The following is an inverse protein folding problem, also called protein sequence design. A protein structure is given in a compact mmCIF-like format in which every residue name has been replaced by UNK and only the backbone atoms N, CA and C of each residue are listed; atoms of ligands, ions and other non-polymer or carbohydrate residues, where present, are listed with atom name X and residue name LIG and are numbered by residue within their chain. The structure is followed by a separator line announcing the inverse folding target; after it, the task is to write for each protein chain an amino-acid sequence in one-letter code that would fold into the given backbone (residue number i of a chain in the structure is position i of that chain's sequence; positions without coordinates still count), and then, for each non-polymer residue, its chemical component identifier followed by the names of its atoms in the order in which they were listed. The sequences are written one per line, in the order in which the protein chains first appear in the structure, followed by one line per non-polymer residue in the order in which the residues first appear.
data_IF_156776787130
#
_entry.id   IF_156776787130
#
_cell.length_a   1.000
_cell.length_b   1.000
_cell.length_c   1.000
_cell.angle_alpha   90.00
_cell.angle_beta   90.00
_cell.angle_gamma   90.00
#
_symmetry.space_group_name_H-M   'P 1'
#
loop_
_entity.id
_entity.type
_entity.pdbx_description
1 polymer ?
#
# COMPACT_ATOMS: atom_id res chain seq x y z
N UNK A 1 41.45 45.85 12.87
CA UNK A 1 41.17 44.36 13.81
C UNK A 1 42.35 43.36 13.29
N UNK A 2 43.08 42.98 13.66
CA UNK A 2 43.71 41.60 13.10
C UNK A 2 43.80 40.72 13.79
N UNK A 3 42.91 39.32 13.34
CA UNK A 3 42.71 38.05 13.70
C UNK A 3 44.01 37.44 14.18
N UNK A 4 44.22 37.22 14.94
CA UNK A 4 45.40 35.64 15.87
C UNK A 4 45.32 34.91 14.52
N UNK A 5 46.20 34.09 14.29
CA UNK A 5 46.87 33.20 13.30
C UNK A 5 45.60 32.00 13.58
N UNK A 6 45.26 31.60 14.95
CA UNK A 6 45.06 30.36 15.56
C UNK A 6 43.58 30.96 15.55
N UNK A 7 43.00 31.52 15.55
CA UNK A 7 41.60 32.24 15.16
C UNK A 7 41.01 31.55 13.58
N UNK A 8 42.11 32.02 12.65
CA UNK A 8 42.37 31.89 11.09
C UNK A 8 42.17 30.15 10.38
N UNK A 9 42.73 29.61 11.10
CA UNK A 9 43.14 27.97 11.12
C UNK A 9 41.60 27.68 11.53
N UNK A 10 41.29 27.77 12.81
CA UNK A 10 39.91 27.47 13.37
C UNK A 10 38.78 27.68 12.18
N UNK A 11 38.87 28.71 12.00
CA UNK A 11 37.82 29.17 11.34
C UNK A 11 37.69 28.95 9.89
N UNK A 12 39.18 28.71 9.64
CA UNK A 12 39.04 27.63 8.07
C UNK A 12 38.88 26.30 7.89
N UNK A 13 39.05 25.59 9.01
CA UNK A 13 38.58 24.70 9.25
C UNK A 13 37.68 24.22 9.57
N UNK A 14 36.85 24.73 10.32
CA UNK A 14 35.00 25.18 10.46
C UNK A 14 34.90 25.27 8.73
N UNK A 15 35.19 26.02 7.77
CA UNK A 15 34.36 26.21 6.78
C UNK A 15 34.98 25.16 5.37
N UNK A 16 35.76 24.42 5.65
CA UNK A 16 36.24 23.45 5.15
C UNK A 16 35.42 22.35 5.78
N UNK A 17 35.40 21.87 6.81
CA UNK A 17 34.36 20.73 7.36
C UNK A 17 33.11 20.76 6.28
N UNK A 18 32.38 22.23 6.53
CA UNK A 18 31.38 22.62 6.05
C UNK A 18 30.85 22.00 4.72
N UNK A 19 31.78 23.01 4.14
CA UNK A 19 32.06 23.23 2.25
C UNK A 19 31.80 21.19 2.17
N UNK A 20 33.28 20.59 3.07
CA UNK A 20 33.28 19.06 2.93
C UNK A 20 31.38 18.75 3.16
N UNK A 21 31.07 18.71 3.60
CA UNK A 21 29.64 17.97 4.32
C UNK A 21 28.54 18.68 3.43
N UNK A 22 28.43 20.25 2.95
CA UNK A 22 27.60 20.80 1.77
C UNK A 22 27.67 19.73 0.92
N UNK A 23 28.87 19.35 0.26
CA UNK A 23 29.31 18.11 -0.90
C UNK A 23 28.67 16.75 -0.83
N UNK A 24 29.61 16.82 0.38
CA UNK A 24 30.05 14.76 0.24
C UNK A 24 28.07 14.79 0.72
N UNK A 25 27.00 15.04 1.56
CA UNK A 25 26.18 14.81 2.11
C UNK A 25 25.36 14.58 0.67
N UNK A 26 24.75 15.12 0.10
CA UNK A 26 24.13 15.52 -1.86
C UNK A 26 24.88 14.10 -2.09
N UNK A 27 26.09 14.34 -2.31
CA UNK A 27 26.52 12.97 -3.81
C UNK A 27 26.65 11.41 -2.70
N UNK A 28 26.39 11.57 -1.18
CA UNK A 28 26.33 10.88 -0.23
C UNK A 28 24.59 10.23 -0.94
N UNK A 29 23.99 11.10 -0.49
CA UNK A 29 22.41 10.32 -0.67
C UNK A 29 22.23 10.12 -2.38
N UNK A 30 22.63 10.93 -3.33
CA UNK A 30 22.28 10.43 -4.53
C UNK A 30 22.83 9.04 -5.11
N UNK A 31 24.25 9.13 -4.24
CA UNK A 31 24.85 7.48 -4.37
C UNK A 31 24.09 6.52 -3.96
N UNK A 32 23.92 6.75 -2.77
CA UNK A 32 22.71 5.76 -1.78
C UNK A 32 21.45 5.45 -2.12
N UNK A 33 21.08 6.67 -3.44
CA UNK A 33 19.27 6.24 -3.52
C UNK A 33 18.53 6.43 -2.91
N UNK A 34 19.41 7.29 -1.91
CA UNK A 34 17.54 7.93 -0.65
C UNK A 34 17.07 8.58 -1.04
N UNK A 35 15.80 8.15 -1.02
CA UNK A 35 14.26 8.77 -1.53
C UNK A 35 13.74 9.17 -0.14
N UNK A 36 14.00 10.68 0.19
CA UNK A 36 13.57 11.33 1.35
C UNK A 36 12.11 11.44 1.56
N UNK A 37 11.58 11.71 0.54
CA UNK A 37 10.54 12.14 -0.19
C UNK A 37 10.04 11.41 -1.25
N UNK A 38 8.72 10.44 -0.94
CA UNK A 38 7.85 9.59 -2.24
C UNK A 38 7.35 10.71 -3.20
N UNK A 39 7.43 9.76 -4.16
CA UNK A 39 7.11 10.00 -5.21
C UNK A 39 5.35 9.60 -5.59
N UNK A 40 4.41 9.96 -5.93
CA UNK A 40 3.08 9.23 -5.96
C UNK A 40 3.14 8.46 -7.38
N UNK A 41 2.20 7.35 -7.17
CA UNK A 41 1.82 6.47 -8.40
C UNK A 41 0.44 6.64 -8.67
N UNK A 42 -0.07 7.01 -9.96
CA UNK A 42 -1.66 6.70 -10.35
C UNK A 42 -2.17 5.11 -10.55
N UNK A 43 -3.82 4.91 -9.76
CA UNK A 43 -4.06 3.87 -10.20
C UNK A 43 -3.89 3.81 -11.34
N UNK A 44 -4.15 2.45 -11.35
CA UNK A 44 -4.44 1.48 -13.03
C UNK A 44 -5.78 1.80 -13.44
N UNK A 45 -6.55 1.46 -12.63
CA UNK A 45 -8.03 1.48 -13.11
C UNK A 45 -8.61 2.51 -11.35
N UNK A 46 -10.09 2.78 -12.35
CA UNK A 46 -11.18 3.64 -11.02
C UNK A 46 -11.53 2.05 -10.08
N UNK A 47 -11.52 2.06 -8.72
CA UNK A 47 -11.96 1.66 -7.96
C UNK A 47 -13.36 1.14 -8.05
N UNK A 48 -14.14 1.64 -9.06
CA UNK A 48 -15.49 1.73 -9.30
C UNK A 48 -15.67 0.51 -10.08
N UNK A 49 -14.81 0.09 -10.76
CA UNK A 49 -14.58 -0.99 -11.82
C UNK A 49 -14.18 -2.14 -10.89
N UNK A 50 -13.84 -2.12 -9.71
CA UNK A 50 -14.44 -3.42 -8.71
C UNK A 50 -15.49 -4.56 -9.46
N UNK A 51 -15.62 -5.76 -9.94
CA UNK A 51 -16.23 -6.42 -10.35
C UNK A 51 -17.38 -6.57 -9.50
N UNK A 52 -18.86 -7.00 -10.30
CA UNK A 52 -19.85 -7.37 -9.49
C UNK A 52 -20.64 -8.49 -10.73
N UNK A 53 -20.68 -10.12 -10.27
CA UNK A 53 -20.25 -9.97 -8.52
C UNK A 53 -18.95 -10.54 -8.42
N UNK A 54 -18.58 -11.11 -7.55
CA UNK A 54 -17.25 -11.09 -6.84
C UNK A 54 -17.39 -12.52 -6.08
N UNK A 55 -16.99 -13.82 -6.86
CA UNK A 55 -17.29 -15.28 -6.45
C UNK A 55 -18.90 -15.44 -6.06
N UNK A 56 -19.25 -15.87 -5.23
CA UNK A 56 -20.37 -15.98 -4.33
C UNK A 56 -21.54 -14.98 -4.14
N UNK A 57 -20.51 -13.54 -3.93
CA UNK A 57 -21.52 -12.73 -3.46
C UNK A 57 -21.92 -11.65 -4.85
N UNK A 58 -23.14 -10.87 -4.94
CA UNK A 58 -23.11 -9.81 -5.79
C UNK A 58 -23.44 -8.84 -4.93
N UNK A 59 -24.00 -7.66 -5.63
CA UNK A 59 -24.22 -6.16 -4.91
C UNK A 59 -26.30 -6.57 -4.27
N UNK A 60 -25.60 -6.03 -2.92
CA UNK A 60 -26.32 -6.23 -1.51
C UNK A 60 -27.92 -5.58 -2.51
N UNK A 61 -28.94 -6.21 -1.70
CA UNK A 61 -30.33 -5.42 -2.94
C UNK A 61 -31.11 -4.60 -1.27
N UNK A 62 -31.78 -3.28 -1.58
CA UNK A 62 -32.35 -2.63 -0.86
C UNK A 62 -33.47 -3.23 -0.62
N UNK A 63 -34.63 -3.18 0.29
CA UNK A 63 -35.91 -3.16 0.60
C UNK A 63 -36.82 -3.27 -0.33
N UNK A 64 -36.81 -2.60 -1.24
CA UNK A 64 -37.46 -2.30 -2.54
C UNK A 64 -36.76 -3.37 -3.69
N UNK A 65 -35.75 -4.39 -3.47
CA UNK A 65 -35.23 -5.32 -3.95
C UNK A 65 -34.54 -4.68 -5.29
N UNK A 66 -33.93 -3.41 -5.50
CA UNK A 66 -33.11 -2.76 -6.11
C UNK A 66 -31.32 -2.53 -5.36
N UNK A 67 -30.54 -2.87 -6.43
CA UNK A 67 -29.23 -3.04 -5.74
C UNK A 67 -28.84 -1.46 -5.15
N UNK A 68 -28.16 -2.02 -3.84
CA UNK A 68 -27.89 -0.82 -2.82
C UNK A 68 -26.68 -0.12 -3.84
N UNK A 69 -26.52 1.29 -3.75
CA UNK A 69 -25.75 2.10 -4.25
C UNK A 69 -24.60 2.33 -3.69
N UNK A 70 -23.27 2.77 -4.37
CA UNK A 70 -22.33 2.30 -3.75
C UNK A 70 -22.10 3.98 -2.49
N UNK A 71 -21.92 3.90 -1.67
CA UNK A 71 -21.90 4.76 -0.66
C UNK A 71 -21.02 6.14 -0.85
N UNK A 72 -21.42 7.22 -1.44
CA UNK A 72 -20.99 8.38 -1.30
C UNK A 72 -20.60 9.42 -0.33
N UNK A 73 -19.31 9.58 0.44
CA UNK A 73 -18.92 10.38 0.73
C UNK A 73 -19.09 11.93 1.32
N UNK A 74 -19.37 12.92 1.81
CA UNK A 74 -19.31 14.10 2.43
C UNK A 74 -18.14 14.66 2.31
N UNK A 75 -17.76 15.70 2.00
CA UNK A 75 -16.71 16.10 2.20
C UNK A 75 -15.70 16.55 3.76
N UNK A 76 -16.44 16.16 4.44
CA UNK A 76 -15.66 16.39 6.10
C UNK A 76 -15.66 14.70 6.00
N UNK A 77 -16.18 14.13 5.56
CA UNK A 77 -15.53 12.55 5.57
C UNK A 77 -14.27 12.09 5.08
N UNK A 78 -14.61 12.48 3.22
CA UNK A 78 -13.38 12.63 2.71
C UNK A 78 -11.65 13.08 3.53
N UNK A 79 -12.19 14.30 3.65
CA UNK A 79 -10.90 14.96 4.71
C UNK A 79 -10.76 14.34 5.67
N UNK A 80 -11.68 13.27 6.56
CA UNK A 80 -11.11 12.77 7.58
C UNK A 80 -10.68 11.23 6.81
N UNK A 81 -10.98 11.16 5.76
CA UNK A 81 -10.39 9.42 4.85
C UNK A 81 -8.56 9.98 4.49
N UNK A 82 -8.55 10.89 4.32
CA UNK A 82 -7.39 11.62 4.00
C UNK A 82 -7.47 10.90 1.94
N UNK A 83 -8.32 11.02 1.24
CA UNK A 83 -8.43 10.98 -0.04
C UNK A 83 -9.70 10.34 -0.60
N UNK A 84 -10.02 11.03 -1.79
CA UNK A 84 -11.19 11.16 -2.54
C UNK A 84 -11.60 9.63 -3.56
N UNK A 85 -10.41 9.23 -3.52
CA UNK A 85 -10.65 7.79 -4.04
C UNK A 85 -10.86 6.70 -3.30
N UNK A 86 -12.07 6.05 -3.53
CA UNK A 86 -12.73 4.91 -2.66
C UNK A 86 -13.05 4.19 -3.31
N UNK A 87 -13.67 2.96 -2.64
CA UNK A 87 -15.42 2.24 -2.92
C UNK A 87 -15.28 2.11 -1.84
N UNK A 88 -16.76 2.05 -1.66
CA UNK A 88 -17.55 1.61 -0.44
C UNK A 88 -18.83 0.89 -0.79
N UNK A 89 -19.17 0.02 -0.49
CA UNK A 89 -20.44 -0.89 -1.32
C UNK A 89 -20.15 -2.02 -0.54
N UNK A 90 -22.08 -2.79 0.00
CA UNK A 90 -22.19 -3.37 0.57
C UNK A 90 -22.40 -4.85 -0.47
N UNK A 91 -21.83 -6.07 -0.12
CA UNK A 91 -22.08 -7.13 -0.80
C UNK A 91 -22.96 -8.20 0.36
N UNK A 92 -23.61 -9.23 -0.69
CA UNK A 92 -24.50 -10.26 -0.15
C UNK A 92 -24.33 -11.26 -1.25
N UNK A 93 -24.25 -12.45 0.08
CA UNK A 93 -24.14 -13.73 -0.37
C UNK A 93 -25.11 -14.71 0.43
N UNK A 94 -26.67 -14.80 0.05
CA UNK A 94 -27.55 -15.48 0.86
C UNK A 94 -27.70 -14.96 1.71
N UNK A 95 -28.39 -14.92 2.96
CA UNK A 95 -28.70 -13.73 3.96
C UNK A 95 -27.39 -12.97 4.97
N UNK A 96 -26.12 -13.18 4.50
CA UNK A 96 -24.84 -12.66 4.98
C UNK A 96 -25.01 -10.91 3.69
N UNK A 97 -24.75 -10.12 4.73
CA UNK A 97 -24.18 -9.00 3.91
C UNK A 97 -22.93 -8.25 4.74
N UNK A 98 -21.95 -8.20 3.86
CA UNK A 98 -20.65 -7.51 3.95
C UNK A 98 -20.42 -6.38 3.25
N UNK A 99 -20.15 -5.36 4.31
CA UNK A 99 -19.75 -3.91 3.80
C UNK A 99 -18.15 -3.94 3.61
N UNK A 100 -17.63 -3.05 2.39
CA UNK A 100 -16.37 -3.19 1.57
C UNK A 100 -16.35 -2.01 1.08
N UNK A 101 -14.94 -1.71 2.04
CA UNK A 101 -14.57 -0.48 1.86
C UNK A 101 -12.99 -0.33 1.52
N UNK A 102 -12.33 0.16 0.37
CA UNK A 102 -11.25 0.00 0.20
C UNK A 102 -10.82 1.36 -0.48
N UNK A 103 -9.76 2.03 0.17
CA UNK A 103 -9.48 3.49 -0.37
C UNK A 103 -7.76 3.71 -0.62
N UNK A 104 -7.64 4.56 -1.33
CA UNK A 104 -6.30 4.89 -2.01
C UNK A 104 -5.76 5.52 -1.96
N UNK A 105 -4.24 5.74 -1.50
CA UNK A 105 -3.21 6.95 -1.03
C UNK A 105 -1.97 6.40 -1.43
N UNK A 106 -1.73 7.66 -2.26
CA UNK A 106 0.02 8.04 -2.83
C UNK A 106 0.32 9.28 -2.20
N UNK A 107 0.05 10.37 -2.14
CA UNK A 107 0.36 11.61 -1.78
C UNK A 107 1.17 11.69 -0.77
N UNK A 108 0.17 11.14 0.61
CA UNK A 108 0.41 11.26 2.31
C UNK A 108 0.67 10.10 2.75
N UNK A 109 1.75 9.19 2.41
CA UNK A 109 2.27 7.83 2.82
C UNK A 109 2.89 8.04 4.33
N UNK A 110 2.85 9.18 4.74
CA UNK A 110 3.13 9.56 6.20
C UNK A 110 2.29 9.58 7.14
N UNK A 111 1.07 9.53 6.40
CA UNK A 111 -0.46 10.00 7.54
C UNK A 111 -0.65 8.45 8.04
N UNK A 112 -0.80 9.26 9.03
CA UNK A 112 -1.57 7.45 9.64
C UNK A 112 -3.08 7.40 9.09
N UNK A 113 -3.26 5.87 8.36
CA UNK A 113 -4.49 5.63 8.20
C UNK A 113 -5.31 5.38 9.34
N UNK A 114 -6.49 6.16 8.43
CA UNK A 114 -7.90 6.02 9.65
C UNK A 114 -7.92 4.33 10.00
N UNK A 115 -8.36 3.82 10.51
CA UNK A 115 -8.79 2.49 11.01
C UNK A 115 -9.96 2.62 11.92
N UNK A 116 -10.43 1.05 11.84
CA UNK A 116 -12.28 0.71 12.45
C UNK A 116 -11.72 1.30 14.01
N UNK A 117 -10.66 0.86 14.75
CA UNK A 117 -10.19 0.78 16.36
C UNK A 117 -10.48 2.51 16.46
N UNK A 118 -10.10 3.28 15.98
CA UNK A 118 -10.27 4.62 16.48
C UNK A 118 -11.24 5.55 15.89
N UNK A 119 -11.79 5.17 14.69
CA UNK A 119 -13.00 6.19 13.94
C UNK A 119 -14.29 5.84 14.76
N UNK A 120 -14.31 3.92 14.83
CA UNK A 120 -15.21 3.61 16.12
C UNK A 120 -16.01 3.67 17.70
N UNK A 121 -14.40 3.69 17.97
CA UNK A 121 -14.35 4.52 19.47
C UNK A 121 -14.90 6.07 19.32
N UNK A 122 -13.86 6.64 18.49
CA UNK A 122 -14.35 8.06 18.55
C UNK A 122 -15.38 8.61 17.95
N UNK A 123 -16.59 7.34 17.40
CA UNK A 123 -18.05 7.31 16.69
C UNK A 123 -18.83 6.93 18.19
N UNK A 124 -17.97 6.84 19.30
CA UNK A 124 -18.72 6.52 20.83
C UNK A 124 -19.53 4.90 20.67
N UNK A 125 -18.73 3.83 20.01
CA UNK A 125 -19.08 2.29 19.94
C UNK A 125 -18.33 2.42 21.05
N UNK A 126 -19.17 0.61 22.33
CA UNK A 126 -17.94 0.34 23.09
C UNK A 126 -17.06 -1.06 22.35
N UNK A 127 -15.81 -0.72 23.20
CA UNK A 127 -14.68 -1.87 22.16
C UNK A 127 -15.28 -2.87 22.96
N UNK A 128 -15.35 -4.57 22.15
CA UNK A 128 -15.42 -5.75 22.71
C UNK A 128 -14.27 -6.46 22.50
N UNK A 129 -13.69 -6.09 21.71
CA UNK A 129 -12.54 -6.84 21.66
C UNK A 129 -11.60 -6.39 21.16
N UNK A 130 -10.10 -5.86 21.58
CA UNK A 130 -9.60 -5.11 20.90
C UNK A 130 -8.99 -5.48 19.60
N UNK A 131 -8.10 -4.18 19.10
CA UNK A 131 -7.81 -5.00 17.51
C UNK A 131 -6.27 -5.85 17.66
N UNK A 132 -6.58 -6.85 17.07
CA UNK A 132 -5.52 -8.18 17.12
C UNK A 132 -5.52 -8.69 15.29
N UNK A 133 -3.86 -8.87 15.26
CA UNK A 133 -3.96 -9.48 13.91
C UNK A 133 -4.76 -11.39 13.41
N UNK A 134 -5.23 -11.51 12.72
CA UNK A 134 -5.38 -13.07 12.46
C UNK A 134 -5.02 -13.74 11.02
N UNK A 135 -4.81 -15.10 11.33
CA UNK A 135 -4.03 -15.17 10.48
C UNK A 135 -5.37 -15.72 9.57
N UNK A 136 -5.19 -15.79 7.70
CA UNK A 136 -6.23 -16.00 6.94
C UNK A 136 -6.13 -16.97 6.42
N UNK A 137 -6.78 -17.97 5.87
CA UNK A 137 -6.97 -19.06 5.35
C UNK A 137 -7.32 -18.71 3.66
N UNK A 138 -6.49 -17.69 2.98
CA UNK A 138 -6.71 -17.19 1.50
C UNK A 138 -5.99 -17.94 0.66
N UNK A 139 -7.17 -18.80 -0.43
CA UNK A 139 -6.92 -19.88 -1.23
C UNK A 139 -7.05 -19.05 -2.16
N UNK A 140 -5.84 -18.89 -3.39
CA UNK A 140 -5.59 -18.19 -4.84
C UNK A 140 -5.14 -19.82 -5.22
N UNK A 141 -6.21 -20.76 -5.63
CA UNK A 141 -5.40 -22.13 -6.18
C UNK A 141 -5.20 -22.01 -7.54
N UNK A 142 -6.08 -21.02 -8.28
CA UNK A 142 -5.20 -20.44 -9.83
C UNK A 142 -3.82 -19.68 -10.11
N UNK A 143 -3.34 -19.46 -9.06
CA UNK A 143 -1.96 -18.65 -9.03
C UNK A 143 -0.90 -18.79 -9.33
N UNK A 144 -0.29 -18.88 -10.57
CA UNK A 144 1.35 -19.24 -11.05
C UNK A 144 2.20 -18.64 -10.64
N UNK A 145 3.04 -19.61 -10.17
CA UNK A 145 4.37 -19.28 -9.96
C UNK A 145 5.41 -19.82 -10.81
N UNK A 146 6.22 -19.40 -11.64
CA UNK A 146 7.18 -20.12 -12.06
C UNK A 146 8.27 -19.12 -12.58
N UNK A 147 9.19 -19.62 -12.84
CA UNK A 147 10.66 -19.00 -13.85
C UNK A 147 10.84 -17.56 -14.30
N UNK A 148 9.36 -16.84 -15.11
CA UNK A 148 9.27 -16.13 -15.79
C UNK A 148 8.60 -14.99 -14.72
N UNK A 149 8.20 -15.19 -13.37
CA UNK A 149 7.52 -14.71 -12.02
C UNK A 149 8.66 -13.60 -11.84
N UNK A 150 7.81 -12.22 -11.49
CA UNK A 150 8.72 -10.72 -11.56
C UNK A 150 8.96 -11.22 -9.82
N UNK A 151 10.48 -10.63 -8.77
CA UNK A 151 11.25 -10.59 -7.74
C UNK A 151 10.46 -9.49 -7.24
N UNK A 152 10.25 -9.09 -5.83
CA UNK A 152 10.25 -7.74 -5.43
C UNK A 152 10.93 -7.76 -4.60
N UNK A 153 11.77 -6.45 -5.02
CA UNK A 153 13.02 -5.92 -4.82
C UNK A 153 13.19 -6.02 -3.51
N UNK A 154 12.29 -5.35 -2.41
CA UNK A 154 12.35 -5.41 -1.40
C UNK A 154 12.54 -6.55 -0.23
N UNK A 155 11.51 -7.33 -0.74
CA UNK A 155 11.40 -9.09 0.26
C UNK A 155 12.07 -10.04 -0.72
N UNK A 156 12.65 -10.18 -1.97
CA UNK A 156 13.39 -11.14 -2.73
C UNK A 156 12.80 -12.22 -3.34
N UNK A 157 11.26 -12.20 -3.07
CA UNK A 157 10.30 -12.99 -2.93
C UNK A 157 9.57 -12.74 -4.46
N UNK A 158 9.23 -13.94 -5.33
CA UNK A 158 8.50 -13.80 -6.47
C UNK A 158 7.27 -13.51 -6.08
N UNK A 159 6.23 -12.73 -7.08
CA UNK A 159 5.17 -12.35 -7.36
C UNK A 159 4.39 -13.89 -7.93
N UNK A 160 3.22 -14.06 -7.17
CA UNK A 160 2.34 -15.07 -7.95
C UNK A 160 1.41 -14.46 -8.79
N UNK A 161 0.92 -14.98 -9.95
CA UNK A 161 0.84 -14.01 -10.85
C UNK A 161 -1.37 -15.07 -11.10
N UNK A 162 -1.97 -14.13 -11.49
CA UNK A 162 -2.97 -14.87 -12.07
C UNK A 162 -3.68 -14.54 -13.53
N UNK A 163 -4.13 -15.36 -14.25
CA UNK A 163 -4.35 -15.02 -15.96
C UNK A 163 -5.67 -14.59 -15.91
N UNK A 164 -6.55 -14.01 -16.10
CA UNK A 164 -7.75 -13.32 -16.14
C UNK A 164 -7.73 -12.80 -17.74
N UNK A 165 -8.54 -12.53 -17.95
CA UNK A 165 -9.78 -11.87 -18.93
C UNK A 165 -9.90 -10.29 -18.47
N UNK A 166 -9.97 -9.82 -19.89
CA UNK A 166 -10.85 -7.77 -19.44
C UNK A 166 -12.25 -8.25 -19.64
N UNK A 167 -12.81 -6.96 -19.85
CA UNK A 167 -14.37 -6.90 -19.98
C UNK A 167 -14.44 -6.87 -21.60
N UNK A 168 -13.10 -6.40 -22.34
CA UNK A 168 -12.85 -6.92 -23.82
C UNK A 168 -13.01 -7.91 -24.06
N UNK A 169 -12.25 -9.32 -23.56
CA UNK A 169 -12.13 -10.47 -23.99
C UNK A 169 -10.39 -10.16 -24.21
N UNK A 170 -9.57 -9.64 -23.80
CA UNK A 170 -8.48 -9.95 -23.77
C UNK A 170 -7.84 -10.22 -22.37
N UNK A 171 -6.56 -11.20 -23.05
CA UNK A 171 -6.00 -11.79 -21.52
C UNK A 171 -5.06 -10.27 -20.79
N UNK A 172 -5.15 -10.87 -19.09
CA UNK A 172 -4.71 -9.85 -18.27
C UNK A 172 -4.22 -10.73 -17.84
N UNK A 173 -3.11 -10.28 -17.02
CA UNK A 173 -1.93 -10.55 -16.01
C UNK A 173 -2.12 -10.06 -14.41
N UNK A 174 -2.35 -10.19 -13.61
CA UNK A 174 -2.67 -9.29 -12.50
C UNK A 174 -1.56 -10.04 -11.08
N UNK A 175 -0.99 -9.54 -10.92
CA UNK A 175 -0.13 -9.88 -9.62
C UNK A 175 -0.19 -9.71 -8.10
N UNK A 176 -0.22 -10.87 -7.93
CA UNK A 176 -0.89 -11.23 -6.03
C UNK A 176 -0.18 -10.31 -5.32
N UNK A 177 -0.31 -9.93 -4.03
CA UNK A 177 0.52 -9.23 -3.48
C UNK A 177 1.34 -10.51 -2.52
N UNK A 178 2.38 -10.07 -2.00
CA UNK A 178 3.88 -10.93 -1.38
C UNK A 178 3.10 -10.57 0.19
N UNK A 179 3.22 -11.77 0.94
CA UNK A 179 3.04 -11.62 2.52
C UNK A 179 2.03 -12.69 2.78
N UNK A 180 2.33 -12.52 4.54
CA UNK A 180 1.29 -13.79 4.71
C UNK A 180 0.00 -13.09 5.22
N UNK A 181 -1.32 -13.89 4.37
CA UNK A 181 -2.37 -13.24 4.44
C UNK A 181 -2.79 -13.28 6.23
N UNK A 182 -3.03 -11.75 6.36
CA UNK A 182 -3.09 -11.30 7.82
C UNK A 182 -4.13 -10.43 7.63
N UNK A 183 -5.50 -10.21 8.74
CA UNK A 183 -6.07 -9.17 8.79
C UNK A 183 -5.86 -8.64 10.46
N UNK A 184 -6.21 -7.19 10.40
CA UNK A 184 -6.47 -6.55 11.81
C UNK A 184 -7.70 -6.82 12.10
N UNK A 185 -8.39 -7.21 12.92
CA UNK A 185 -10.21 -7.30 13.35
C UNK A 185 -10.28 -6.86 15.20
N UNK A 186 -11.00 -6.05 14.95
CA UNK A 186 -11.77 -6.00 16.16
C UNK A 186 -13.34 -5.71 16.25
N UNK A 187 -13.66 -5.63 17.09
CA UNK A 187 -14.97 -6.16 17.69
C UNK A 187 -15.74 -4.38 18.25
N UNK A 188 -17.00 -4.36 18.16
CA UNK A 188 -17.50 -3.47 18.85
C UNK A 188 -19.08 -3.75 19.00
N UNK A 189 -19.58 -3.31 20.07
CA UNK A 189 -21.09 -3.07 20.51
C UNK A 189 -21.89 -1.95 19.94
N UNK A 190 -22.86 -2.12 19.20
CA UNK A 190 -23.10 -1.37 18.29
C UNK A 190 -24.67 -0.54 19.44
N UNK A 191 -24.50 -1.31 20.56
CA UNK A 191 -26.28 -0.62 21.49
C UNK A 191 -26.26 -1.29 22.48
N UNK A 192 -25.75 -0.31 23.76
CA UNK A 192 -25.72 -0.45 25.11
C UNK A 192 -26.67 -1.61 25.76
N UNK A 193 -28.04 -1.07 25.11
CA UNK A 193 -29.12 -2.09 25.47
C UNK A 193 -29.46 -3.36 25.15
N UNK A 194 -28.42 -3.95 23.97
CA UNK A 194 -28.48 -4.97 23.32
C UNK A 194 -26.90 -5.72 22.77
N UNK A 195 -26.56 -6.12 23.93
CA UNK A 195 -24.99 -5.72 24.02
C UNK A 195 -24.56 -7.34 22.70
N UNK A 196 -25.94 -8.12 22.47
CA UNK A 196 -25.90 -9.40 21.44
C UNK A 196 -25.39 -9.31 20.28
N UNK A 197 -26.01 -8.02 20.07
CA UNK A 197 -25.61 -6.95 18.45
C UNK A 197 -24.14 -6.09 18.33
N UNK A 198 -23.25 -6.89 18.16
CA UNK A 198 -22.03 -6.77 17.55
C UNK A 198 -21.48 -6.25 16.24
N UNK A 199 -20.65 -5.69 15.99
CA UNK A 199 -20.09 -4.62 14.48
C UNK A 199 -18.47 -5.40 14.84
N UNK A 200 -18.02 -6.40 13.64
CA UNK A 200 -17.14 -6.54 13.38
C UNK A 200 -16.24 -5.76 12.52
N UNK A 201 -14.88 -5.62 12.29
CA UNK A 201 -14.50 -4.79 11.54
C UNK A 201 -13.04 -5.48 11.36
N UNK A 202 -12.73 -5.74 10.37
CA UNK A 202 -11.29 -6.20 9.80
C UNK A 202 -10.97 -5.45 8.61
N UNK A 203 -9.70 -5.41 8.44
CA UNK A 203 -9.18 -4.52 8.16
C UNK A 203 -6.99 -4.94 7.63
N UNK A 204 -6.66 -5.00 6.53
CA UNK A 204 -5.57 -4.73 5.99
C UNK A 204 -4.97 -3.54 4.94
N UNK A 205 -3.87 -3.91 4.63
CA UNK A 205 -3.49 -2.96 3.43
C UNK A 205 -2.43 -3.75 2.50
N UNK A 206 -2.50 -3.10 1.38
CA UNK A 206 -1.53 -3.75 0.42
C UNK A 206 -0.76 -2.08 -0.51
N UNK A 207 0.04 -2.25 0.21
CA UNK A 207 1.29 -1.22 -0.13
C UNK A 207 2.83 -1.66 -0.72
N UNK A 208 2.90 -1.35 -1.83
CA UNK A 208 3.78 -1.53 -2.75
C UNK A 208 3.83 -2.94 -3.08
N UNK A 209 2.75 -3.68 -3.88
CA UNK A 209 2.63 -5.11 -3.73
C UNK A 209 2.64 -6.17 -2.57
N UNK A 210 2.74 -5.71 -1.81
CA UNK A 210 2.93 -6.47 -0.14
C UNK A 210 1.50 -6.03 0.20
N UNK A 211 1.37 -7.54 1.29
CA UNK A 211 -0.12 -7.56 2.15
C UNK A 211 0.95 -6.72 3.55
N UNK A 212 0.23 -5.99 4.73
CA UNK A 212 0.29 -5.40 5.67
C UNK A 212 -0.79 -5.61 6.57
N UNK A 213 -1.01 -6.25 7.27
CA UNK A 213 -2.05 -6.21 8.64
C UNK A 213 -2.48 -4.94 9.68
N UNK A 214 -1.34 -4.35 9.83
CA UNK A 214 -1.37 -3.11 10.53
C UNK A 214 -1.10 -1.96 9.53
N UNK A 215 -1.98 -0.73 10.41
CA UNK A 215 -1.27 0.80 9.65
C UNK A 215 0.08 0.71 10.01
N UNK A 216 1.03 0.44 11.44
CA UNK A 216 2.41 0.21 11.78
C UNK A 216 2.82 -0.61 10.73
N UNK A 217 2.40 -1.10 9.82
CA UNK A 217 3.24 -1.93 8.95
C UNK A 217 3.40 -1.35 7.17
N UNK A 218 2.34 -0.37 7.18
CA UNK A 218 2.11 0.49 6.21
C UNK A 218 3.58 1.54 6.35
N UNK A 219 3.61 2.14 7.62
CA UNK A 219 4.65 2.90 7.94
C UNK A 219 5.97 2.62 7.81
N UNK A 220 6.31 1.47 8.52
CA UNK A 220 7.44 0.93 8.22
C UNK A 220 7.95 1.13 6.63
N UNK A 221 6.79 0.43 6.02
CA UNK A 221 6.92 0.66 4.35
C UNK A 221 7.20 1.82 3.87
N UNK A 222 6.37 2.61 4.07
CA UNK A 222 6.60 4.42 3.88
C UNK A 222 7.70 4.86 3.69
N UNK A 223 8.14 4.39 4.69
CA UNK A 223 9.65 4.64 5.64
C UNK A 223 11.01 4.18 4.92
N UNK A 224 10.90 3.52 3.71
CA UNK A 224 11.94 2.60 3.29
C UNK A 224 13.05 3.43 2.14
N UNK A 225 14.09 4.43 2.73
CA UNK A 225 14.34 5.13 2.14
C UNK A 225 14.82 4.71 0.78
N UNK A 226 15.01 3.48 0.52
CA UNK A 226 15.71 2.73 -1.22
C UNK A 226 14.25 3.05 -2.01
N UNK A 227 12.79 3.28 -1.63
CA UNK A 227 11.92 3.17 -2.42
C UNK A 227 11.36 4.52 -3.08
N UNK A 228 11.76 4.77 -4.08
CA UNK A 228 11.53 5.89 -4.74
C UNK A 228 9.56 6.32 -4.87
N UNK A 229 8.89 5.30 -5.24
CA UNK A 229 7.69 5.57 -4.80
C UNK A 229 7.37 4.70 -4.16
N UNK A 230 5.63 5.47 -3.87
CA UNK A 230 5.07 4.44 -3.10
C UNK A 230 3.67 4.78 -3.19
N UNK A 231 2.95 3.30 -2.30
CA UNK A 231 1.40 3.65 -2.41
C UNK A 231 0.86 2.74 -1.09
N UNK A 232 -0.27 3.01 -0.64
CA UNK A 232 -0.89 1.99 -0.63
C UNK A 232 -2.83 1.95 -0.30
N UNK A 233 -3.12 1.00 -0.40
CA UNK A 233 -4.42 0.88 -0.54
C UNK A 233 -4.87 -0.02 0.93
N UNK A 234 -6.09 0.44 1.78
CA UNK A 234 -6.63 -0.58 3.07
C UNK A 234 -7.93 -0.53 2.17
N UNK A 235 -7.74 -2.05 2.40
CA UNK A 235 -9.14 -3.20 2.21
C UNK A 235 -9.90 -3.15 3.77
N UNK A 236 -11.03 -2.71 4.01
CA UNK A 236 -11.81 -2.97 5.16
C UNK A 236 -12.84 -3.83 5.24
N UNK A 237 -13.54 -4.90 5.56
CA UNK A 237 -14.44 -5.62 5.53
C UNK A 237 -15.30 -5.02 6.92
N UNK A 238 -16.76 -4.92 6.89
CA UNK A 238 -17.56 -4.70 8.06
C UNK A 238 -18.58 -5.31 8.07
N UNK A 239 -18.66 -5.93 9.22
CA UNK A 239 -20.05 -6.96 9.22
C UNK A 239 -20.91 -6.58 10.57
N UNK A 240 -22.03 -7.36 10.59
CA UNK A 240 -22.74 -7.22 11.56
C UNK A 240 -23.43 -8.11 12.25
N UNK A 241 -23.51 -9.29 13.07
CA UNK A 241 -24.04 -10.12 13.49
C UNK A 241 -24.39 -9.74 15.16
N UNK A 242 -25.16 -11.22 15.40
CA UNK A 242 -25.78 -11.20 16.82
C UNK A 242 -25.48 -12.45 17.25
N UNK A 243 -24.98 -12.54 18.31
CA UNK A 243 -25.02 -13.60 18.81
C UNK A 243 -25.77 -14.10 19.89
N UNK A 244 -26.32 -15.56 19.86
CA UNK A 244 -27.68 -16.03 20.10
C UNK A 244 -27.15 -17.06 21.23
N UNK A 245 -28.18 -17.55 22.07
CA UNK A 245 -28.02 -17.63 23.02
C UNK A 245 -27.60 -19.62 23.00
N UNK A 246 -26.42 -19.19 23.59
CA UNK A 246 -25.27 -20.79 24.00
C UNK A 246 -24.51 -20.76 22.86
N UNK A 247 -24.52 -19.99 22.61
CA UNK A 247 -23.51 -19.80 21.12
C UNK A 247 -21.85 -18.55 22.59
N UNK A 248 -21.00 -18.85 21.84
CA UNK A 248 -19.06 -18.53 22.19
C UNK A 248 -19.75 -17.02 22.47
N UNK A 249 -18.98 -16.15 23.00
CA UNK A 249 -18.98 -14.47 22.86
C UNK A 249 -18.13 -14.16 21.85
N UNK A 250 -17.26 -15.31 20.39
CA UNK A 250 -16.49 -14.90 19.72
C UNK A 250 -17.15 -15.13 18.51
N UNK A 251 -18.41 -16.05 18.86
CA UNK A 251 -19.19 -16.35 17.58
C UNK A 251 -19.62 -15.66 16.53
N UNK A 252 -19.34 -14.12 16.67
CA UNK A 252 -19.87 -13.20 15.35
C UNK A 252 -18.40 -12.89 14.71
N UNK A 253 -16.79 -12.84 15.35
CA UNK A 253 -15.46 -12.72 14.97
C UNK A 253 -15.51 -14.22 14.11
N UNK A 254 -16.00 -15.38 14.60
CA UNK A 254 -15.59 -16.34 13.92
C UNK A 254 -16.50 -16.77 12.36
N UNK A 255 -17.39 -16.08 12.52
CA UNK A 255 -18.21 -15.93 11.12
C UNK A 255 -17.89 -14.69 10.57
N UNK A 256 -17.14 -13.61 10.56
CA UNK A 256 -16.72 -12.97 10.23
C UNK A 256 -15.29 -13.19 9.18
N UNK A 257 -14.62 -14.42 9.83
CA UNK A 257 -12.98 -14.85 9.25
C UNK A 257 -13.34 -15.62 8.32
N UNK A 258 -14.91 -16.36 8.73
CA UNK A 258 -15.36 -17.53 7.23
C UNK A 258 -15.77 -16.47 6.12
N UNK A 259 -16.40 -15.41 6.72
CA UNK A 259 -16.83 -14.53 5.58
C UNK A 259 -15.51 -14.06 4.38
N UNK A 260 -15.11 -13.54 5.55
CA UNK A 260 -13.47 -13.24 4.85
C UNK A 260 -12.52 -13.92 3.80
N UNK A 261 -12.72 -15.09 4.64
CA UNK A 261 -12.17 -16.60 3.40
C UNK A 261 -12.48 -16.77 2.31
N UNK A 262 -13.96 -16.35 2.32
CA UNK A 262 -14.69 -16.94 1.27
C UNK A 262 -14.84 -15.38 0.44
N UNK A 263 -14.77 -13.92 0.81
CA UNK A 263 -14.80 -13.31 -0.38
C UNK A 263 -13.48 -13.13 -0.54
N UNK A 264 -12.71 -12.74 -0.06
CA UNK A 264 -11.02 -12.28 -0.24
C UNK A 264 -10.32 -12.93 -1.15
N UNK A 265 -10.32 -13.96 -1.37
CA UNK A 265 -9.68 -14.97 -2.56
C UNK A 265 -10.29 -13.88 -3.95
N UNK A 266 -11.49 -13.58 -4.40
CA UNK A 266 -11.62 -13.35 -5.16
C UNK A 266 -11.66 -11.84 -5.38
N UNK A 267 -11.81 -10.95 -4.41
CA UNK A 267 -12.09 -9.53 -4.12
C UNK A 267 -10.47 -9.13 -3.96
N UNK A 268 -9.56 -9.77 -3.83
CA UNK A 268 -8.03 -9.28 -3.65
C UNK A 268 -7.64 -9.16 -5.17
N UNK A 269 -7.66 -10.04 -6.06
CA UNK A 269 -7.06 -9.96 -7.18
C UNK A 269 -8.03 -9.12 -8.33
N UNK A 270 -8.85 -8.51 -8.10
CA UNK A 270 -10.18 -7.44 -8.46
C UNK A 270 -9.71 -6.07 -7.65
N UNK A 271 -9.18 -5.95 -6.66
CA UNK A 271 -8.41 -4.70 -6.06
C UNK A 271 -7.42 -4.61 -6.54
N UNK A 272 -6.26 -5.53 -6.48
CA UNK A 272 -4.99 -5.66 -7.21
C UNK A 272 -4.96 -5.28 -8.51
N UNK A 273 -5.92 -5.58 -9.82
CA UNK A 273 -5.79 -5.24 -10.91
C UNK A 273 -6.14 -3.65 -11.30
N UNK A 274 -6.74 -3.10 -10.02
CA UNK A 274 -7.19 -1.17 -10.00
C UNK A 274 -6.21 -1.10 -9.46
N UNK A 275 -5.00 -1.42 -8.87
CA UNK A 275 -3.55 -0.90 -8.01
C UNK A 275 -2.53 -0.75 -8.97
N UNK A 276 -1.69 0.20 -9.15
CA UNK A 276 -0.20 0.04 -9.91
C UNK A 276 0.15 -1.31 -9.63
N UNK A 277 0.87 -1.82 -11.03
CA UNK A 277 1.15 -3.03 -11.08
C UNK A 277 2.80 -2.71 -10.69
N UNK A 278 2.93 -3.03 -9.54
CA UNK A 278 3.94 -2.78 -9.02
C UNK A 278 5.04 -3.23 -9.01
N UNK A 279 5.36 -4.74 -9.82
CA UNK A 279 6.71 -5.11 -10.76
C UNK A 279 7.12 -4.19 -12.03
N UNK A 280 5.92 -4.10 -12.55
CA UNK A 280 6.21 -3.15 -13.91
C UNK A 280 6.95 -1.99 -13.41
N UNK A 281 6.34 -1.47 -12.62
CA UNK A 281 6.95 -0.61 -11.83
C UNK A 281 8.48 -0.06 -11.10
N UNK A 282 8.83 -1.30 -10.67
CA UNK A 282 10.24 -1.67 -9.71
C UNK A 282 11.02 -1.72 -10.99
N UNK A 283 10.55 -2.67 -12.01
CA UNK A 283 11.54 -3.08 -13.36
C UNK A 283 11.58 -1.60 -14.06
N UNK A 284 10.55 -0.77 -14.08
CA UNK A 284 10.94 0.99 -14.47
C UNK A 284 11.94 1.41 -13.95
N UNK A 285 12.09 1.50 -12.72
CA UNK A 285 13.02 2.04 -12.31
C UNK A 285 14.28 1.22 -11.85
N UNK A 286 14.49 0.11 -11.97
CA UNK A 286 15.94 -0.22 -12.33
C UNK A 286 16.77 0.13 -13.47
N UNK A 287 15.95 -0.39 -14.72
CA UNK A 287 16.21 0.08 -16.04
C UNK A 287 16.11 1.38 -15.88
N UNK A 288 15.45 2.64 -15.30
CA UNK A 288 16.30 3.85 -15.28
C UNK A 288 17.60 4.09 -14.69
N UNK A 289 17.90 3.29 -13.72
CA UNK A 289 18.62 3.78 -13.06
C UNK A 289 20.05 3.32 -13.47
N UNK A 290 19.69 2.06 -14.39
CA UNK A 290 21.16 1.54 -15.22
C UNK A 290 21.46 2.33 -16.55
N UNK A 291 20.64 3.10 -16.99
CA UNK A 291 20.58 4.03 -17.77
C UNK A 291 21.45 5.24 -17.43
N UNK A 292 21.06 5.80 -16.30
CA UNK A 292 21.53 6.75 -15.64
C UNK A 292 23.06 6.48 -14.93
N UNK A 293 23.21 5.50 -14.48
CA UNK A 293 24.81 5.13 -14.38
C UNK A 293 25.60 5.47 -15.55
N UNK A 294 25.09 4.25 -16.91
CA UNK A 294 26.38 3.90 -18.05
C UNK A 294 26.39 5.24 -18.34
N UNK A 295 25.32 6.40 -18.48
CA UNK A 295 25.72 7.64 -19.72
C UNK A 295 26.38 8.78 -17.89
N UNK A 296 26.51 8.43 -16.37
CA UNK A 296 27.26 8.64 -15.77
C UNK A 296 28.99 8.36 -16.40
N UNK A 297 28.84 6.96 -16.11
CA UNK A 297 30.61 6.27 -16.79
C UNK A 297 30.92 6.89 -17.88
N UNK A 298 30.31 7.40 -18.95
CA UNK A 298 30.37 7.38 -20.05
C UNK A 298 30.92 9.04 -20.25
N UNK A 299 30.05 10.09 -19.49
CA UNK A 299 30.42 11.11 -19.54
C UNK A 299 31.79 11.16 -18.98
N UNK A 300 31.93 10.68 -17.70
CA UNK A 300 33.39 10.59 -16.77
C UNK A 300 34.52 10.17 -18.11
N UNK A 301 34.34 8.83 -18.41
CA UNK A 301 35.36 8.62 -19.51
C UNK A 301 35.23 9.77 -20.55
N UNK A 302 34.71 10.73 -20.95
CA UNK A 302 34.68 11.55 -22.10
C UNK A 302 35.33 13.08 -21.33
N UNK A 303 34.84 13.05 -20.82
CA UNK A 303 35.98 14.30 -19.75
C UNK A 303 37.62 14.11 -19.21
N UNK A 304 37.86 12.47 -19.00
CA UNK A 304 38.89 12.30 -18.68
C UNK A 304 39.59 11.91 -20.62
N UNK A 305 39.50 11.83 -21.44
CA UNK A 305 39.57 11.87 -22.69
C UNK A 305 39.92 13.55 -22.78
N UNK A 306 38.89 14.01 -23.08
CA UNK A 306 39.26 15.66 -23.33
C UNK A 306 40.14 16.14 -22.38
N UNK A 307 40.47 15.92 -21.46
CA UNK A 307 42.14 16.20 -20.29
C UNK A 307 43.33 15.48 -21.22
N UNK A 308 43.08 14.49 -22.11
CA UNK A 308 44.07 14.11 -22.18
C UNK A 308 44.93 14.20 -23.50
N UNK A 309 44.20 15.04 -24.20
CA UNK A 309 44.82 16.09 -24.93
C UNK A 309 44.95 17.59 -25.27
N UNK A 310 45.74 17.74 -24.43
CA UNK A 310 46.68 19.15 -24.10
C UNK A 310 47.79 18.56 -24.96
N UNK A 311 47.98 18.47 -25.72
CA UNK A 311 49.41 18.02 -26.82
C UNK A 311 49.96 19.27 -27.06
N UNK A 312 50.76 19.79 -25.85
CA UNK A 312 51.76 20.92 -26.31
C UNK A 312 52.96 20.02 -27.27
N UNK A 313 52.69 20.12 -28.48
CA UNK A 313 53.69 19.80 -29.45
C UNK A 313 54.78 21.16 -29.33
N UNK A 314 56.77 20.93 -28.90
CA UNK A 314 57.31 21.66 -28.82
C UNK A 314 57.80 22.05 -30.26
N UNK A 315 57.79 23.27 -30.11
CA UNK A 315 58.15 23.74 -31.63
C UNK A 315 60.02 23.95 -31.68
N UNK A 316 60.30 23.13 -32.83
CA UNK A 316 61.89 22.99 -33.17
C UNK A 316 62.55 24.28 -33.33
#
# INVERSE_FOLDING_TARGET
MIFRSDVKYAYGSILLILLVGVISIPVMIARLEIYLQKEPVELAENLSTISVPIGSWSRARGSDGEPVADTAFGAEMIEGLGTDTYLDRTYQSGSRQIHVHVAYYTDQIDDVPHVPERCWDAAGLDQSMPATTFDLDLNFNEAILDESSFVNGATGRPYRRLERTNAIGDPMIIHLPIGEAQMTITEFQTNPKNPRVRQVGGYFFLANGRLAPSAKDVRLLAFDPREKYAYYCKVQLTYRGTVQSGEADDAVVSEFVEIAEDILPDLIPEVMRCLPDWPTIEKSVTSAAAVSEAATENDVLNEMKSRSYDGRVPKS
#
